data_IF_405411397123
#
_entry.id   IF_405411397123
#
_cell.length_a   1.000
_cell.length_b   1.000
_cell.length_c   1.000
_cell.angle_alpha   90.00
_cell.angle_beta   90.00
_cell.angle_gamma   90.00
#
_symmetry.space_group_name_H-M   'P 1'
#
loop_
_entity.id
_entity.type
_entity.pdbx_description
1 polymer ?
#
# COMPACT_ATOMS: atom_id res chain seq x y z
N UNK A 1 -51.13 -35.21 -21.30
CA UNK A 1 -52.06 -36.35 -20.35
C UNK A 1 -52.02 -35.50 -19.04
N UNK A 2 -52.36 -34.52 -18.25
CA UNK A 2 -52.23 -33.96 -17.20
C UNK A 2 -52.30 -34.72 -15.92
N UNK A 3 -51.64 -34.38 -14.58
CA UNK A 3 -51.98 -34.02 -13.52
C UNK A 3 -51.26 -33.09 -12.83
N UNK A 4 -51.99 -31.91 -12.24
CA UNK A 4 -52.15 -31.04 -11.47
C UNK A 4 -52.18 -31.21 -10.19
N UNK A 5 -51.53 -30.80 -9.21
CA UNK A 5 -52.12 -31.27 -7.89
C UNK A 5 -51.18 -29.59 -7.20
N UNK A 6 -53.05 -28.73 -6.83
CA UNK A 6 -52.95 -27.97 -6.09
C UNK A 6 -52.88 -28.12 -4.74
N UNK A 7 -52.34 -27.63 -3.84
CA UNK A 7 -53.34 -27.81 -2.06
C UNK A 7 -53.01 -26.27 -1.71
N UNK A 8 -53.91 -25.70 -1.45
CA UNK A 8 -54.28 -24.45 -1.07
C UNK A 8 -53.92 -24.70 0.75
N UNK A 9 -54.32 -23.58 1.36
CA UNK A 9 -55.23 -22.78 1.69
C UNK A 9 -53.93 -22.43 3.52
N UNK A 10 -53.90 -21.21 3.70
CA UNK A 10 -53.99 -20.94 5.25
C UNK A 10 -53.40 -19.44 5.08
N UNK A 11 -54.61 -18.42 5.82
CA UNK A 11 -55.00 -17.28 5.96
C UNK A 11 -54.93 -17.32 7.33
N UNK A 12 -54.34 -16.24 8.06
CA UNK A 12 -55.02 -15.99 9.54
C UNK A 12 -53.89 -14.08 9.34
N UNK A 13 -54.96 -13.02 9.28
CA UNK A 13 -55.16 -12.32 10.31
C UNK A 13 -54.09 -11.19 10.30
N UNK A 14 -54.44 -9.91 9.83
CA UNK A 14 -53.30 -8.73 10.31
C UNK A 14 -53.67 -8.12 12.17
N UNK A 15 -53.28 -7.59 12.65
CA UNK A 15 -53.32 -6.65 13.91
C UNK A 15 -52.42 -5.82 13.49
N UNK A 16 -52.96 -4.17 13.02
CA UNK A 16 -52.46 -2.79 12.92
C UNK A 16 -52.93 -2.96 14.68
N UNK A 17 -51.54 -2.28 15.35
CA UNK A 17 -51.39 -1.18 16.02
C UNK A 17 -50.48 -0.14 15.75
N UNK A 18 -51.34 1.06 15.65
CA UNK A 18 -50.38 2.43 15.07
C UNK A 18 -50.00 3.34 16.92
N UNK A 19 -48.72 3.50 16.60
CA UNK A 19 -48.01 4.11 17.34
C UNK A 19 -47.48 5.38 16.99
N UNK A 20 -48.19 6.48 17.37
CA UNK A 20 -47.39 7.86 16.64
C UNK A 20 -46.49 8.27 17.94
N UNK A 21 -45.64 8.59 17.80
CA UNK A 21 -44.46 8.86 18.49
C UNK A 21 -43.97 10.53 17.32
N UNK A 22 -43.38 11.45 18.29
CA UNK A 22 -43.16 12.29 17.82
C UNK A 22 -42.19 12.53 16.71
N UNK A 23 -42.09 13.27 15.54
CA UNK A 23 -40.79 13.81 14.89
C UNK A 23 -40.20 14.41 15.78
N UNK A 24 -38.79 14.29 15.84
CA UNK A 24 -37.89 14.81 16.60
C UNK A 24 -36.70 14.93 15.30
N UNK A 25 -36.70 16.33 14.84
CA UNK A 25 -35.66 16.61 13.91
C UNK A 25 -34.54 17.07 15.04
N UNK A 26 -32.93 16.27 14.78
CA UNK A 26 -31.85 16.72 15.14
C UNK A 26 -30.99 15.99 14.05
N UNK A 27 -30.61 17.56 13.63
CA UNK A 27 -29.16 17.74 12.88
C UNK A 27 -28.41 16.68 13.60
N UNK A 28 -27.59 16.68 12.17
CA UNK A 28 -26.36 16.29 12.28
C UNK A 28 -25.23 15.34 12.84
N UNK A 29 -25.28 14.21 11.70
CA UNK A 29 -23.96 13.10 12.53
C UNK A 29 -23.68 13.01 10.91
N UNK A 30 -22.53 13.33 10.48
CA UNK A 30 -21.75 12.64 9.97
C UNK A 30 -20.66 11.45 10.54
N UNK A 31 -19.94 10.91 9.61
CA UNK A 31 -19.31 9.90 9.40
C UNK A 31 -19.61 8.85 10.95
N UNK A 32 -19.83 7.47 10.37
CA UNK A 32 -19.32 6.28 10.54
C UNK A 32 -20.04 5.15 10.09
N UNK A 33 -20.85 4.60 9.47
CA UNK A 33 -21.35 3.51 8.79
C UNK A 33 -20.83 2.90 8.35
N UNK A 34 -19.38 2.01 8.69
CA UNK A 34 -19.01 0.73 8.03
C UNK A 34 -19.98 -0.18 8.05
N UNK A 35 -20.65 -0.39 6.38
CA UNK A 35 -21.60 -1.38 6.40
C UNK A 35 -21.50 -2.95 6.80
N UNK A 36 -21.03 -3.54 7.70
CA UNK A 36 -20.48 -4.57 8.31
C UNK A 36 -21.30 -5.71 7.18
N UNK A 37 -20.63 -6.18 5.87
CA UNK A 37 -21.27 -7.48 5.48
C UNK A 37 -20.56 -8.42 6.44
N UNK A 38 -22.21 -9.24 6.74
CA UNK A 38 -21.95 -10.32 7.32
C UNK A 38 -20.99 -11.58 6.46
N UNK A 39 -20.14 -12.06 7.15
CA UNK A 39 -18.98 -13.00 6.57
C UNK A 39 -17.41 -12.76 6.45
N UNK A 40 -17.29 -11.27 6.64
CA UNK A 40 -15.78 -11.01 6.72
C UNK A 40 -15.12 -11.50 7.37
N UNK A 41 -14.02 -12.47 7.38
CA UNK A 41 -13.17 -12.52 8.29
C UNK A 41 -12.34 -11.17 8.74
N UNK A 42 -12.47 -10.67 9.82
CA UNK A 42 -11.77 -9.23 10.18
C UNK A 42 -10.28 -9.41 10.32
N UNK A 43 -9.91 -9.08 8.88
CA UNK A 43 -8.33 -8.95 8.40
C UNK A 43 -8.48 -7.73 9.46
N UNK A 44 -6.85 -7.88 10.71
CA UNK A 44 -6.65 -7.05 11.16
C UNK A 44 -5.76 -5.85 10.32
N UNK A 45 -6.10 -4.51 10.17
CA UNK A 45 -5.85 -3.48 10.26
C UNK A 45 -4.62 -3.45 10.99
N UNK A 46 -3.55 -2.52 10.30
CA UNK A 46 -2.25 -2.29 11.19
C UNK A 46 -1.90 -1.20 11.44
N UNK A 47 -1.99 -0.28 10.26
CA UNK A 47 -1.93 1.33 9.84
C UNK A 47 -3.28 1.69 8.71
N UNK A 48 -3.24 3.11 8.38
CA UNK A 48 -3.55 3.55 7.67
C UNK A 48 -2.75 4.58 6.83
N UNK A 49 -2.67 4.89 5.83
CA UNK A 49 -1.97 6.07 5.34
C UNK A 49 -2.56 6.83 4.41
N UNK A 50 -2.55 8.49 4.39
CA UNK A 50 -2.82 9.00 3.31
C UNK A 50 -2.43 8.07 1.61
N UNK A 51 -3.80 8.46 0.77
CA UNK A 51 -3.04 8.05 -0.10
C UNK A 51 -2.98 8.62 -1.69
N UNK A 52 -1.85 8.64 -2.34
CA UNK A 52 -2.00 9.69 -3.79
C UNK A 52 -2.88 9.68 -4.67
N UNK A 53 -3.20 8.53 -5.12
CA UNK A 53 -4.34 7.76 -5.76
C UNK A 53 -6.11 8.26 -4.99
N UNK A 54 -6.29 8.92 -4.28
CA UNK A 54 -7.77 9.43 -3.49
C UNK A 54 -7.03 9.86 -2.64
N UNK A 55 -8.13 11.36 -2.34
CA UNK A 55 -8.15 12.47 -1.39
C UNK A 55 -9.08 11.83 -0.46
N UNK A 56 -10.00 11.19 -1.05
CA UNK A 56 -11.38 10.76 0.46
C UNK A 56 -10.80 9.39 1.05
N UNK A 57 -9.67 8.68 0.84
CA UNK A 57 -9.56 7.29 1.23
C UNK A 57 -8.36 7.33 1.48
N UNK A 58 -8.46 6.28 2.93
CA UNK A 58 -6.72 6.13 3.56
C UNK A 58 -6.58 4.69 2.97
N UNK A 59 -5.52 4.43 2.80
CA UNK A 59 -4.86 3.08 2.01
C UNK A 59 -4.73 2.29 3.83
N UNK A 60 -5.48 1.53 4.06
CA UNK A 60 -5.05 0.41 4.84
C UNK A 60 -4.49 -0.66 4.51
N UNK A 61 -3.07 -0.65 5.30
CA UNK A 61 -2.48 -2.10 5.80
C UNK A 61 -2.51 -2.95 6.68
N UNK A 62 -2.80 -4.10 6.42
CA UNK A 62 -3.48 -5.50 7.05
C UNK A 62 -1.70 -6.46 7.17
N UNK A 63 -2.39 -6.65 8.61
CA UNK A 63 -1.58 -7.75 9.11
C UNK A 63 -0.74 -8.46 7.92
N UNK A 64 -1.73 -9.56 6.97
CA UNK A 64 -2.04 -10.53 6.35
C UNK A 64 -1.27 -11.60 6.29
N UNK A 65 -1.29 -12.69 5.80
CA UNK A 65 -0.63 -14.09 6.00
C UNK A 65 0.54 -14.14 4.91
N UNK A 66 1.23 -14.82 5.22
CA UNK A 66 2.47 -15.56 4.36
C UNK A 66 3.00 -16.84 4.61
N UNK A 67 2.74 -17.70 3.73
CA UNK A 67 2.42 -19.42 3.99
C UNK A 67 2.43 -19.79 2.59
N UNK A 68 3.24 -21.27 2.84
CA UNK A 68 4.15 -22.14 1.79
C UNK A 68 2.33 -22.94 1.91
N UNK A 69 1.77 -22.75 0.26
CA UNK A 69 0.18 -23.79 0.16
C UNK A 69 0.38 -25.14 -0.88
N UNK A 70 -0.71 -25.92 -0.91
CA UNK A 70 -0.34 -27.07 -1.09
C UNK A 70 0.19 -27.46 -2.06
N UNK A 71 1.06 -26.31 -3.50
CA UNK A 71 1.94 -26.78 -4.17
C UNK A 71 3.03 -26.33 -3.66
N UNK A 72 3.21 -26.48 -2.27
CA UNK A 72 4.58 -26.01 -2.15
C UNK A 72 5.02 -24.66 -2.15
N UNK A 73 4.19 -23.36 -3.09
CA UNK A 73 4.84 -22.63 -3.40
C UNK A 73 4.28 -21.38 -1.83
N UNK A 74 5.64 -20.64 -1.86
CA UNK A 74 5.06 -19.41 -1.13
C UNK A 74 4.26 -18.33 -1.60
N UNK A 75 3.00 -18.22 -0.61
CA UNK A 75 2.01 -17.22 -1.20
C UNK A 75 1.51 -16.46 0.27
N UNK A 76 1.00 -15.21 -0.39
CA UNK A 76 0.15 -14.34 0.97
C UNK A 76 0.86 -12.84 0.15
N UNK A 77 0.27 -12.16 1.28
CA UNK A 77 -0.31 -10.44 1.18
C UNK A 77 -0.05 -9.59 2.22
N UNK A 78 -0.08 -8.60 2.32
CA UNK A 78 0.06 -7.93 3.66
C UNK A 78 1.40 -7.86 4.68
N UNK A 79 1.08 -6.91 6.09
CA UNK A 79 2.77 -7.17 6.21
C UNK A 79 3.19 -7.87 6.70
N UNK A 80 2.77 -9.54 6.72
CA UNK A 80 3.45 -10.49 7.16
C UNK A 80 4.78 -10.42 5.65
N UNK A 81 3.71 -10.43 4.46
CA UNK A 81 4.98 -10.67 3.26
C UNK A 81 5.63 -9.80 3.11
N UNK A 82 5.15 -8.45 3.61
CA UNK A 82 6.23 -7.40 3.38
C UNK A 82 7.54 -7.17 4.32
N UNK A 83 7.06 -7.86 5.16
CA UNK A 83 8.49 -8.02 6.15
C UNK A 83 9.12 -9.52 5.75
N UNK A 84 8.17 -10.38 5.87
CA UNK A 84 9.26 -11.64 5.87
C UNK A 84 9.71 -11.86 4.45
N UNK A 85 9.35 -11.88 3.38
CA UNK A 85 9.86 -11.78 2.13
C UNK A 85 9.87 -10.92 1.47
N UNK A 86 10.27 -9.25 1.68
CA UNK A 86 10.64 -8.00 0.92
C UNK A 86 11.84 -7.98 1.49
N UNK A 87 11.93 -8.00 3.17
CA UNK A 87 12.51 -7.00 4.06
C UNK A 87 12.02 -5.65 4.06
N UNK A 88 10.68 -5.29 4.20
CA UNK A 88 10.66 -3.78 4.39
C UNK A 88 10.02 -4.06 5.88
N UNK A 89 10.61 -3.50 6.90
CA UNK A 89 10.34 -3.72 8.04
C UNK A 89 9.51 -2.14 8.81
N UNK A 90 9.31 -1.42 8.21
CA UNK A 90 8.93 0.24 8.29
C UNK A 90 8.01 0.56 7.99
N UNK A 91 6.76 0.68 8.51
CA UNK A 91 5.50 1.64 7.87
C UNK A 91 5.31 2.76 7.85
N UNK A 92 6.77 3.51 8.00
CA UNK A 92 7.11 4.63 7.20
C UNK A 92 7.22 4.54 5.70
N UNK A 93 7.75 3.47 5.33
CA UNK A 93 8.72 3.41 3.87
C UNK A 93 6.77 3.15 3.00
N UNK A 94 5.89 2.55 3.98
CA UNK A 94 4.71 2.18 2.81
C UNK A 94 4.08 3.00 2.68
N UNK A 95 3.92 4.17 4.19
CA UNK A 95 3.12 5.47 3.91
C UNK A 95 3.90 6.72 3.28
N UNK A 96 5.14 6.23 2.83
CA UNK A 96 6.02 7.42 1.87
C UNK A 96 5.85 6.72 0.47
N UNK A 97 5.29 5.23 0.32
CA UNK A 97 5.29 4.81 -0.62
C UNK A 97 3.88 5.21 -1.57
N UNK A 98 3.08 5.19 -0.37
CA UNK A 98 1.47 5.32 -0.87
C UNK A 98 1.09 6.72 -1.14
N UNK A 99 2.57 7.68 -0.77
CA UNK A 99 1.88 9.11 -1.26
C UNK A 99 2.71 9.41 -2.59
N UNK A 100 3.24 8.51 -3.35
CA UNK A 100 4.25 8.11 -4.40
C UNK A 100 3.24 8.96 -5.65
N UNK A 101 3.43 9.69 -6.40
CA UNK A 101 3.23 10.37 -7.78
C UNK A 101 3.28 9.43 -9.03
N UNK A 102 4.37 8.30 -8.23
CA UNK A 102 4.13 7.54 -9.83
C UNK A 102 3.77 6.04 -9.72
N UNK A 103 2.44 6.67 -10.28
CA UNK A 103 1.52 5.46 -10.29
C UNK A 103 1.57 4.45 -11.72
N UNK A 104 1.39 3.37 -11.80
CA UNK A 104 1.66 2.19 -13.14
C UNK A 104 0.45 1.31 -12.46
N UNK A 105 -0.40 1.00 -13.86
CA UNK A 105 -0.91 -0.20 -13.53
C UNK A 105 -0.31 -1.14 -13.51
N UNK A 106 -0.75 -2.18 -12.74
CA UNK A 106 -0.35 -3.95 -12.78
C UNK A 106 -1.50 -4.45 -13.17
N UNK A 107 -2.52 -4.58 -13.53
CA UNK A 107 -4.14 -5.13 -14.09
C UNK A 107 -4.52 -5.52 -12.77
N UNK A 108 -5.92 -5.87 -13.14
CA UNK A 108 -7.05 -5.77 -12.07
C UNK A 108 -7.19 -5.00 -11.00
N UNK A 109 -7.59 -3.54 -11.47
CA UNK A 109 -7.31 -2.70 -10.51
C UNK A 109 -6.00 -2.71 -9.67
N UNK A 110 -5.18 -3.50 -9.41
CA UNK A 110 -3.76 -3.15 -9.41
C UNK A 110 -2.94 -2.08 -9.59
N UNK A 111 -2.42 -1.22 -8.52
CA UNK A 111 -1.37 0.29 -9.12
C UNK A 111 -0.17 -0.32 -8.47
N UNK A 112 1.13 -0.14 -8.97
CA UNK A 112 2.66 0.09 -8.26
C UNK A 112 2.71 1.50 -8.59
N UNK A 113 2.61 1.93 -6.72
CA UNK A 113 3.34 3.23 -6.68
C UNK A 113 4.48 3.24 -6.05
N UNK A 114 5.42 4.02 -6.93
CA UNK A 114 7.01 3.95 -7.18
C UNK A 114 7.88 4.85 -6.20
N UNK A 115 8.71 4.31 -5.57
CA UNK A 115 9.59 5.31 -5.32
C UNK A 115 11.32 4.59 -5.20
N UNK A 116 12.42 5.15 -5.31
CA UNK A 116 13.67 4.96 -5.07
C UNK A 116 14.33 5.71 -4.16
N UNK A 117 15.09 3.90 -3.47
CA UNK A 117 16.31 5.00 -2.57
C UNK A 117 17.90 4.92 -3.29
N UNK A 118 18.16 5.40 -2.66
CA UNK A 118 20.13 5.41 -2.94
C UNK A 118 20.93 5.77 -2.36
N UNK A 119 21.93 4.98 -1.88
CA UNK A 119 23.03 4.61 -1.17
C UNK A 119 23.81 5.75 -2.26
N UNK A 120 24.85 6.63 -1.47
CA UNK A 120 25.81 7.55 -2.37
C UNK A 120 27.10 7.67 -1.45
N UNK A 121 28.48 7.16 -2.04
CA UNK A 121 29.26 7.43 -1.34
C UNK A 121 30.00 9.00 -1.70
N UNK A 122 30.18 9.49 -0.81
CA UNK A 122 30.92 11.03 -1.11
C UNK A 122 32.36 11.35 -0.40
N UNK A 123 33.26 11.36 -1.35
CA UNK A 123 35.03 11.49 -1.32
C UNK A 123 35.39 13.20 -2.24
N UNK A 124 36.27 13.62 -1.14
CA UNK A 124 36.75 14.85 -1.67
C UNK A 124 36.06 15.78 -2.15
N UNK A 125 34.70 15.94 -1.91
CA UNK A 125 33.95 16.90 -2.72
C UNK A 125 33.22 16.18 -3.67
N UNK A 126 33.47 14.92 -4.26
CA UNK A 126 32.88 13.67 -5.36
C UNK A 126 31.80 13.05 -5.06
N UNK A 127 30.45 13.05 -5.44
CA UNK A 127 29.44 11.71 -4.95
C UNK A 127 29.08 11.12 -5.79
N UNK A 128 28.92 9.34 -5.60
CA UNK A 128 28.83 8.67 -6.56
C UNK A 128 27.66 7.66 -5.93
N UNK A 129 26.80 6.97 -6.72
CA UNK A 129 25.70 6.15 -6.52
C UNK A 129 26.35 4.77 -6.21
N UNK A 130 26.27 4.54 -5.12
CA UNK A 130 27.03 2.80 -4.97
C UNK A 130 25.83 1.88 -5.07
N UNK A 131 24.69 1.98 -4.63
CA UNK A 131 23.36 1.43 -4.77
C UNK A 131 21.93 2.02 -5.30
N UNK A 132 21.31 1.40 -5.95
CA UNK A 132 20.11 2.13 -6.28
C UNK A 132 18.89 1.37 -6.40
N UNK A 133 17.98 1.46 -5.25
CA UNK A 133 16.87 0.24 -5.28
C UNK A 133 15.56 1.13 -6.12
N UNK A 134 15.01 0.11 -6.73
CA UNK A 134 12.90 0.66 -6.97
C UNK A 134 12.66 -0.16 -6.12
N UNK A 135 11.64 0.89 -5.39
CA UNK A 135 10.95 0.78 -4.10
C UNK A 135 9.40 0.74 -5.11
N UNK A 136 8.75 -0.37 -4.82
CA UNK A 136 7.25 -0.92 -5.69
C UNK A 136 6.35 -0.65 -4.12
N UNK A 137 5.24 -0.30 -3.74
CA UNK A 137 4.41 -0.35 -2.97
C UNK A 137 2.82 -0.86 -4.21
N UNK A 138 2.74 -2.05 -4.25
CA UNK A 138 1.51 -2.55 -4.82
C UNK A 138 0.29 -2.55 -3.68
N UNK A 139 -0.79 -1.53 -4.77
CA UNK A 139 -2.36 -1.61 -4.31
C UNK A 139 -3.44 -2.67 -4.54
N UNK A 140 -4.59 -2.57 -4.00
CA UNK A 140 -5.20 -3.38 -4.86
C UNK A 140 -6.50 -2.27 -4.88
N UNK A 141 -7.41 -1.91 -6.04
CA UNK A 141 -8.35 -1.25 -5.69
C UNK A 141 -9.86 -1.34 -5.46
N UNK A 142 -9.88 -3.06 -6.03
CA UNK A 142 -11.47 -3.95 -6.23
C UNK A 142 -12.18 -3.40 -4.70
N UNK A 143 -13.18 -2.63 -4.74
CA UNK A 143 -14.04 -2.72 -3.72
C UNK A 143 -14.96 -3.93 -3.35
N UNK A 144 -14.63 -5.11 -4.09
CA UNK A 144 -15.29 -6.66 -3.48
C UNK A 144 -14.71 -6.97 -2.68
N UNK A 145 -14.81 -7.39 -1.20
CA UNK A 145 -14.28 -7.81 -0.56
C UNK A 145 -14.99 -9.53 -0.99
N UNK A 146 -13.56 -10.05 -1.32
CA UNK A 146 -14.47 -11.25 -2.05
C UNK A 146 -12.79 -12.34 -0.96
N UNK A 147 -13.19 -12.98 0.15
CA UNK A 147 -11.91 -13.55 0.30
C UNK A 147 -11.67 -14.13 1.80
N UNK A 148 -12.62 -15.19 2.03
CA UNK A 148 -11.77 -16.23 2.82
C UNK A 148 -11.04 -17.02 1.59
N UNK A 149 -10.05 -17.21 2.45
CA UNK A 149 -8.56 -17.99 1.97
C UNK A 149 -7.40 -17.05 0.54
N UNK A 150 -6.98 -17.80 0.30
CA UNK A 150 -5.46 -17.01 -0.92
C UNK A 150 -6.46 -16.67 -1.79
N UNK A 151 -7.29 -16.15 -2.29
CA UNK A 151 -8.24 -15.17 -3.28
C UNK A 151 -8.08 -13.41 -2.80
N UNK A 152 -7.05 -12.54 -3.02
CA UNK A 152 -7.17 -11.29 -2.27
C UNK A 152 -7.44 -10.35 -3.34
N UNK A 153 -8.72 -10.18 -2.97
CA UNK A 153 -9.92 -9.11 -3.77
C UNK A 153 -10.20 -8.36 -3.09
N UNK A 154 -9.70 -6.79 -2.45
CA UNK A 154 -10.26 -6.03 -1.41
C UNK A 154 -9.17 -4.48 -1.75
N UNK A 155 -9.58 -3.40 -1.26
CA UNK A 155 -8.98 -2.08 -1.58
C UNK A 155 -8.14 -2.11 -0.43
N UNK A 156 -6.65 -2.19 -0.90
CA UNK A 156 -5.37 -1.60 0.20
C UNK A 156 -4.20 -2.01 -0.15
N UNK A 157 -2.95 -2.09 0.76
CA UNK A 157 -1.62 -2.84 0.44
C UNK A 157 -1.61 -3.89 0.18
N UNK A 158 -1.24 -4.49 -0.97
CA UNK A 158 -1.05 -6.24 -1.10
C UNK A 158 -0.10 -6.34 -0.40
N UNK A 159 1.29 -5.91 -1.80
CA UNK A 159 2.72 -6.29 -0.82
C UNK A 159 3.61 -4.52 -1.51
N UNK A 160 4.84 -4.64 -0.79
CA UNK A 160 5.82 -3.96 -1.21
C UNK A 160 7.22 -4.46 -1.36
N UNK A 161 8.17 -4.16 -2.03
CA UNK A 161 9.50 -4.74 -2.58
C UNK A 161 10.36 -3.93 -3.62
N UNK A 162 11.52 -4.12 -3.13
CA UNK A 162 12.52 -3.56 -3.88
C UNK A 162 13.29 -4.04 -5.21
N UNK A 163 13.16 -3.64 -6.40
CA UNK A 163 13.62 -4.46 -7.32
C UNK A 163 15.65 -3.98 -7.44
N UNK A 164 16.04 -4.92 -7.75
CA UNK A 164 17.79 -5.48 -7.93
C UNK A 164 17.76 -5.18 -9.76
N UNK A 165 18.72 -5.30 -10.05
CA UNK A 165 19.24 -5.80 -11.41
C UNK A 165 19.87 -7.02 -11.39
N UNK A 166 19.63 -7.92 -10.33
CA UNK A 166 19.38 -9.53 -9.94
C UNK A 166 17.60 -10.03 -9.96
N UNK A 167 17.39 -9.17 -9.86
CA UNK A 167 15.62 -9.52 -10.00
C UNK A 167 15.54 -9.80 -8.33
N UNK A 168 15.98 -9.77 -7.59
CA UNK A 168 15.46 -10.03 -6.16
C UNK A 168 14.52 -8.91 -5.53
N UNK A 169 13.28 -9.51 -5.29
CA UNK A 169 12.51 -8.69 -5.04
C UNK A 169 12.61 -8.12 -3.26
N UNK A 170 13.63 -8.20 -2.50
CA UNK A 170 14.19 -8.25 -1.69
C UNK A 170 15.15 -6.67 -1.10
N UNK A 171 14.46 -6.07 0.09
CA UNK A 171 15.65 -4.27 -0.20
C UNK A 171 16.58 -5.04 0.91
N UNK A 172 17.82 -4.18 0.82
CA UNK A 172 19.25 -4.51 1.52
C UNK A 172 18.77 -3.60 2.82
N UNK A 173 19.18 -4.11 4.53
CA UNK A 173 19.21 -3.60 4.99
C UNK A 173 19.05 -2.72 5.47
N UNK A 174 19.84 -1.94 4.82
CA UNK A 174 20.35 -0.32 4.65
C UNK A 174 19.05 0.46 4.80
N UNK A 175 18.01 0.08 3.70
CA UNK A 175 16.79 0.78 3.62
C UNK A 175 15.75 0.88 4.67
N UNK A 176 15.62 0.10 5.50
CA UNK A 176 15.10 0.05 6.42
C UNK A 176 16.08 1.16 7.67
N UNK A 177 17.16 0.76 7.98
CA UNK A 177 17.80 1.37 8.91
C UNK A 177 17.56 3.05 8.98
N UNK A 178 18.34 3.54 7.74
CA UNK A 178 18.49 4.72 7.06
C UNK A 178 17.44 5.44 6.43
N UNK A 179 16.18 4.69 6.26
CA UNK A 179 14.50 5.74 6.14
C UNK A 179 15.02 6.34 7.13
N UNK A 180 14.47 7.59 6.24
CA UNK A 180 13.78 9.08 6.97
C UNK A 180 12.89 9.64 6.11
N UNK A 181 11.95 10.30 6.47
CA UNK A 181 10.76 10.68 4.98
C UNK A 181 11.72 11.84 5.15
N UNK A 182 11.65 11.70 3.40
CA UNK A 182 12.14 13.30 2.30
C UNK A 182 12.08 14.64 2.90
N UNK A 183 12.27 15.04 3.27
CA UNK A 183 11.94 16.72 3.15
C UNK A 183 12.13 17.70 1.80
N UNK A 184 13.08 17.56 0.94
CA UNK A 184 13.18 17.62 -0.13
C UNK A 184 14.16 16.88 -0.71
N UNK A 185 13.88 16.03 -1.83
CA UNK A 185 14.77 15.11 -2.25
C UNK A 185 15.92 16.50 -3.62
N UNK A 186 14.93 17.02 -3.78
CA UNK A 186 16.29 18.60 -4.57
C UNK A 186 17.20 19.22 -3.28
N UNK A 187 17.08 19.35 -2.70
CA UNK A 187 17.54 19.99 -1.69
C UNK A 187 19.00 19.08 -1.19
N UNK A 188 18.53 17.41 -1.16
CA UNK A 188 19.53 16.43 -0.92
C UNK A 188 20.18 16.69 -2.15
N UNK A 189 19.90 16.55 -3.22
CA UNK A 189 20.82 16.04 -3.98
C UNK A 189 21.78 17.66 -4.16
N UNK A 190 21.40 18.78 -4.22
CA UNK A 190 21.98 19.86 -4.34
C UNK A 190 23.12 20.08 -3.17
N UNK A 191 22.89 19.83 -2.11
CA UNK A 191 23.84 19.90 -0.68
C UNK A 191 24.68 18.38 -1.03
N UNK A 192 24.74 17.18 -2.42
CA UNK A 192 25.87 16.56 -2.76
C UNK A 192 26.63 17.50 -3.30
N UNK A 193 26.26 18.35 -4.27
CA UNK A 193 26.75 18.77 -5.46
C UNK A 193 27.72 19.89 -5.08
N UNK A 194 27.79 20.20 -3.99
CA UNK A 194 27.88 21.44 -3.64
C UNK A 194 29.54 21.41 -3.36
N UNK A 195 30.59 21.18 -3.99
CA UNK A 195 31.97 20.69 -3.65
C UNK A 195 32.48 20.93 -2.19
N UNK A 196 31.62 20.99 -1.19
CA UNK A 196 31.76 20.87 -0.03
C UNK A 196 30.91 20.19 0.62
N UNK A 197 30.94 18.74 0.44
CA UNK A 197 29.82 17.89 0.46
C UNK A 197 31.10 16.85 1.55
N UNK A 198 30.34 16.85 2.76
CA UNK A 198 31.40 16.09 3.49
C UNK A 198 31.16 14.52 3.00
N UNK A 199 32.74 13.75 3.49
CA UNK A 199 32.84 12.66 3.17
C UNK A 199 32.21 11.81 4.07
N UNK A 200 31.97 10.52 3.18
CA UNK A 200 31.04 9.35 4.08
C UNK A 200 29.74 8.96 2.90
N UNK A 201 29.39 8.15 3.93
CA UNK A 201 28.03 7.53 3.36
C UNK A 201 26.61 8.44 3.33
N UNK A 202 26.00 8.45 2.12
CA UNK A 202 24.56 9.23 2.34
C UNK A 202 23.52 8.47 1.59
N UNK A 203 22.19 8.98 2.16
CA UNK A 203 21.21 7.69 2.38
C UNK A 203 20.19 8.39 2.27
N UNK A 204 19.45 8.88 0.10
CA UNK A 204 18.32 9.42 -0.15
C UNK A 204 17.34 8.92 -0.58
N UNK A 205 16.06 8.69 -0.35
CA UNK A 205 14.43 8.34 -0.51
C UNK A 205 13.94 9.35 -1.87
N UNK A 206 13.67 9.43 -2.88
CA UNK A 206 12.99 10.09 -3.70
C UNK A 206 12.16 9.24 -4.53
N UNK A 207 10.68 10.30 -5.30
CA UNK A 207 10.20 9.57 -5.83
C UNK A 207 11.03 9.73 -7.24
N UNK A 208 12.21 10.67 -8.14
CA UNK A 208 12.08 10.62 -9.14
C UNK A 208 13.81 9.85 -8.88
N UNK A 209 14.10 9.04 -9.72
CA UNK A 209 15.62 8.65 -9.78
C UNK A 209 16.87 9.51 -9.87
N UNK A 210 17.92 9.28 -8.87
CA UNK A 210 19.11 9.99 -8.94
C UNK A 210 19.88 9.08 -10.36
N UNK A 211 20.72 10.21 -10.80
CA UNK A 211 21.67 10.00 -12.26
C UNK A 211 22.74 10.58 -11.64
N UNK A 212 23.57 10.33 -12.45
CA UNK A 212 24.76 10.80 -12.88
C UNK A 212 25.34 11.45 -14.12
N UNK A 213 25.18 13.00 -13.97
CA UNK A 213 25.00 14.06 -15.37
C UNK A 213 26.45 14.15 -15.31
N UNK A 214 27.03 14.87 -16.43
CA UNK A 214 28.89 15.75 -16.35
C UNK A 214 29.06 15.15 -14.99
N UNK A 215 29.56 14.32 -14.22
CA UNK A 215 30.07 14.15 -12.86
C UNK A 215 28.62 14.61 -11.56
N UNK A 216 27.89 15.13 -12.08
CA UNK A 216 27.18 15.96 -10.98
C UNK A 216 26.03 14.68 -10.76
N UNK A 217 25.09 14.89 -9.40
CA UNK A 217 24.47 14.19 -9.12
C UNK A 217 22.22 14.64 -9.86
N UNK A 218 21.80 14.14 -10.17
CA UNK A 218 20.68 14.61 -11.16
C UNK A 218 19.27 13.97 -10.59
N UNK A 219 18.33 14.76 -10.10
CA UNK A 219 16.85 13.81 -9.94
C UNK A 219 16.56 13.33 -11.75
N UNK A 220 16.63 12.47 -12.12
CA UNK A 220 15.90 12.22 -13.53
C UNK A 220 14.39 12.99 -13.60
N UNK A 221 13.92 13.55 -14.79
CA UNK A 221 12.97 14.30 -15.30
C UNK A 221 11.92 13.15 -15.09
#
# INVERSE_FOLDING_TARGET
MRKIKLVATGVVTAALLAGTGPAQALSGQDATDAVAAKGSSKLKILKEFDYSRSKSRTLPLRQGEYYRNSKGKMVGFGWTKIKKRHNITKYGIIGWLAKSPNVAPQGNQRYGLTGFAHHIKCKSGSCKIVDRRKMILVTDETATPVGEGPRFAYFGAVTSFCYDTKKTLKCPTWVNTKFKIPKSAAADVRSMNSGTARDGERYVFTYKPVKTVKGALTLAS
#
